data_IF_837516151468
#
_entry.id   IF_837516151468
#
_cell.length_a   1.000
_cell.length_b   1.000
_cell.length_c   1.000
_cell.angle_alpha   90.00
_cell.angle_beta   90.00
_cell.angle_gamma   90.00
#
_symmetry.space_group_name_H-M   'P 1'
#
loop_
_entity.id
_entity.type
_entity.pdbx_description
1 polymer ?
#
# COMPACT_ATOMS: atom_id res chain seq x y z
N UNK A 1 -19.58 -3.71 24.47
CA UNK A 1 -18.82 -4.74 23.07
C UNK A 1 -18.41 -3.76 22.41
N UNK A 2 -16.97 -3.29 21.92
CA UNK A 2 -16.55 -2.32 20.56
C UNK A 2 -16.93 -2.32 19.20
N UNK A 3 -17.93 -2.29 18.74
CA UNK A 3 -18.17 -2.01 17.30
C UNK A 3 -17.20 -1.67 16.26
N UNK A 4 -16.89 -2.47 15.50
CA UNK A 4 -15.66 -2.50 14.21
C UNK A 4 -16.43 -2.16 12.65
N UNK A 5 -15.75 -1.53 11.81
CA UNK A 5 -16.15 -1.04 10.76
C UNK A 5 -15.05 -2.14 9.78
N UNK A 6 -15.69 -2.54 8.56
CA UNK A 6 -14.74 -3.22 7.78
C UNK A 6 -14.84 -2.74 6.03
N UNK A 7 -13.99 -2.20 5.79
CA UNK A 7 -13.96 -1.84 4.09
C UNK A 7 -13.07 -2.46 3.32
N UNK A 8 -14.22 -2.79 2.05
CA UNK A 8 -13.46 -3.31 0.92
C UNK A 8 -14.14 -2.97 -0.08
N UNK A 9 -13.75 -2.47 -1.82
CA UNK A 9 -14.62 -2.62 -2.48
C UNK A 9 -15.38 -3.27 -2.43
N UNK A 10 -16.65 -2.76 -3.37
CA UNK A 10 -17.74 -4.09 -3.46
C UNK A 10 -17.38 -5.04 -4.34
N UNK A 11 -16.84 -5.09 -5.47
CA UNK A 11 -15.99 -5.78 -6.33
C UNK A 11 -14.53 -5.84 -6.49
N UNK A 12 -14.09 -7.02 -6.45
CA UNK A 12 -12.17 -7.26 -6.50
C UNK A 12 -12.41 -8.43 -7.78
N UNK A 13 -11.71 -8.29 -8.63
CA UNK A 13 -11.36 -8.65 -9.67
C UNK A 13 -10.12 -9.55 -9.53
N UNK A 14 -9.59 -10.82 -9.24
CA UNK A 14 -8.34 -11.37 -8.88
C UNK A 14 -7.94 -12.50 -9.61
N UNK A 15 -6.82 -12.52 -10.55
CA UNK A 15 -6.32 -13.54 -11.50
C UNK A 15 -5.86 -13.50 -12.45
N UNK A 16 -5.15 -14.11 -13.41
CA UNK A 16 -4.73 -13.76 -14.88
C UNK A 16 -5.53 -13.55 -15.75
N UNK A 17 -5.56 -12.29 -16.57
CA UNK A 17 -6.61 -12.31 -17.27
C UNK A 17 -7.88 -11.46 -16.76
N UNK A 18 -7.47 -11.00 -15.76
CA UNK A 18 -9.39 -10.80 -14.77
C UNK A 18 -9.37 -9.21 -15.58
N UNK A 19 -8.87 -8.62 -16.37
CA UNK A 19 -8.44 -7.16 -16.68
C UNK A 19 -10.04 -7.30 -17.56
N UNK A 20 -9.62 -8.32 -18.84
CA UNK A 20 -11.15 -8.58 -19.81
C UNK A 20 -11.99 -8.76 -18.93
N UNK A 21 -12.29 -8.77 -18.20
CA UNK A 21 -13.69 -9.12 -17.32
C UNK A 21 -14.23 -7.98 -16.78
N UNK A 22 -13.02 -6.47 -16.37
CA UNK A 22 -13.38 -5.63 -15.37
C UNK A 22 -14.27 -4.51 -16.74
N UNK A 23 -13.55 -4.66 -18.36
CA UNK A 23 -14.28 -4.03 -18.74
C UNK A 23 -15.26 -4.07 -19.22
N UNK A 24 -15.92 -5.28 -19.18
CA UNK A 24 -17.55 -5.94 -20.07
C UNK A 24 -18.15 -5.63 -18.65
N UNK A 25 -17.76 -5.39 -17.07
CA UNK A 25 -18.58 -5.08 -16.14
C UNK A 25 -18.52 -3.56 -16.24
N UNK A 26 -17.58 -2.65 -16.47
CA UNK A 26 -17.03 -1.24 -16.63
C UNK A 26 -18.50 -0.99 -17.37
N UNK A 27 -18.72 -1.65 -18.82
CA UNK A 27 -19.89 -1.80 -19.48
C UNK A 27 -21.19 -1.58 -18.96
N UNK A 28 -21.07 -3.16 -18.20
CA UNK A 28 -22.71 -2.90 -17.52
C UNK A 28 -22.87 -2.31 -16.80
N UNK A 29 -22.14 -1.31 -16.40
CA UNK A 29 -22.33 -0.16 -14.97
C UNK A 29 -22.89 0.58 -15.96
N UNK A 30 -22.89 1.32 -17.29
CA UNK A 30 -23.50 1.96 -18.18
C UNK A 30 -22.67 3.03 -18.10
N UNK A 31 -21.02 3.47 -17.75
CA UNK A 31 -20.08 4.40 -18.34
C UNK A 31 -19.71 4.40 -19.56
N UNK A 32 -19.57 5.70 -19.61
CA UNK A 32 -19.21 5.44 -21.04
C UNK A 32 -17.92 6.11 -21.63
N UNK A 33 -17.60 7.44 -20.91
CA UNK A 33 -15.95 7.96 -20.94
C UNK A 33 -14.75 7.73 -19.32
N UNK A 34 -13.83 7.02 -19.72
CA UNK A 34 -13.68 6.96 -18.30
C UNK A 34 -12.52 8.54 -18.31
N UNK A 35 -11.72 8.75 -17.76
CA UNK A 35 -10.36 8.93 -17.35
C UNK A 35 -9.26 8.28 -16.62
N UNK A 36 -8.41 7.71 -17.48
CA UNK A 36 -7.17 7.34 -17.31
C UNK A 36 -6.40 7.77 -16.88
N UNK A 37 -5.96 7.74 -15.70
CA UNK A 37 -5.10 8.05 -14.46
C UNK A 37 -3.78 7.23 -14.16
N UNK A 38 -2.37 7.38 -14.75
CA UNK A 38 -1.67 6.98 -14.61
C UNK A 38 -0.07 7.61 -15.14
N UNK A 39 1.14 6.47 -15.49
CA UNK A 39 2.07 7.30 -15.09
C UNK A 39 3.24 7.41 -16.60
N UNK A 40 3.93 8.01 -16.79
CA UNK A 40 4.10 8.08 -18.35
C UNK A 40 5.21 6.95 -18.17
N UNK A 41 5.45 6.02 -17.50
CA UNK A 41 6.18 5.07 -17.89
C UNK A 41 5.22 3.20 -18.14
N UNK A 42 4.12 3.64 -17.56
CA UNK A 42 3.01 2.78 -17.85
C UNK A 42 2.57 2.93 -19.56
N UNK A 43 2.31 4.38 -19.72
CA UNK A 43 2.21 5.19 -21.19
C UNK A 43 2.95 4.62 -21.85
N UNK A 44 4.33 4.77 -21.67
CA UNK A 44 5.25 4.59 -22.94
C UNK A 44 5.34 2.76 -23.10
N UNK A 45 5.25 2.10 -21.72
CA UNK A 45 5.66 0.43 -22.11
C UNK A 45 4.38 0.05 -22.91
N UNK A 46 3.94 0.63 -23.10
CA UNK A 46 2.00 0.04 -23.62
C UNK A 46 0.94 -0.37 -22.78
N UNK A 47 1.28 -0.67 -21.80
CA UNK A 47 0.16 -0.98 -20.83
C UNK A 47 -1.26 -0.06 -20.90
N UNK A 48 -0.94 1.42 -20.93
CA UNK A 48 -2.34 2.36 -21.50
C UNK A 48 -2.82 1.35 -22.65
N UNK A 49 -2.04 1.62 -23.38
CA UNK A 49 -2.63 1.12 -25.16
C UNK A 49 -3.50 -0.11 -24.91
N UNK A 50 -2.84 -0.89 -24.31
CA UNK A 50 -3.74 -2.22 -23.91
C UNK A 50 -4.96 -2.35 -23.64
N UNK A 51 -4.72 -1.42 -22.16
CA UNK A 51 -6.33 -1.10 -21.91
C UNK A 51 -7.18 -0.28 -22.49
N UNK A 52 -6.99 1.11 -23.40
CA UNK A 52 -7.52 2.19 -24.78
C UNK A 52 -7.95 1.40 -25.39
N UNK A 53 -7.05 -0.01 -25.80
CA UNK A 53 -8.02 -0.55 -26.98
C UNK A 53 -9.18 -1.67 -26.26
N UNK A 54 -9.03 -2.32 -25.37
CA UNK A 54 -10.04 -3.45 -24.56
C UNK A 54 -11.29 -1.97 -24.39
N UNK A 55 -11.07 -1.19 -24.13
CA UNK A 55 -12.42 -0.05 -23.58
C UNK A 55 -12.81 -0.09 -24.45
N UNK A 56 -12.27 0.50 -25.98
CA UNK A 56 -12.73 1.15 -27.17
C UNK A 56 -13.78 -0.36 -27.74
N UNK A 57 -13.22 -1.59 -27.64
CA UNK A 57 -13.76 -2.67 -27.97
C UNK A 57 -15.25 -3.06 -27.03
N UNK A 58 -15.36 -2.74 -25.80
CA UNK A 58 -16.42 -2.28 -25.07
C UNK A 58 -17.52 -1.10 -25.20
N UNK A 59 -16.88 -0.13 -26.58
CA UNK A 59 -17.80 1.26 -26.66
C UNK A 59 -17.50 1.82 -25.36
N UNK A 60 -16.30 2.12 -24.75
CA UNK A 60 -15.97 2.54 -23.82
C UNK A 60 -14.83 4.07 -24.24
N UNK A 61 -15.35 5.44 -23.97
CA UNK A 61 -14.35 5.98 -24.82
C UNK A 61 -13.19 6.72 -23.30
N UNK A 62 -11.81 6.94 -23.47
CA UNK A 62 -11.17 7.16 -22.77
C UNK A 62 -10.23 8.35 -23.10
N UNK A 63 -9.92 9.35 -22.16
CA UNK A 63 -8.97 10.45 -21.86
C UNK A 63 -7.93 9.95 -20.93
N UNK A 64 -6.52 10.01 -21.37
CA UNK A 64 -5.44 9.74 -20.65
C UNK A 64 -4.48 10.54 -20.03
N UNK A 65 -4.71 11.10 -18.84
CA UNK A 65 -3.62 11.70 -17.86
C UNK A 65 -2.48 11.10 -17.59
N UNK A 66 -1.60 11.15 -17.78
CA UNK A 66 -0.06 10.18 -17.57
C UNK A 66 0.72 11.06 -16.79
N UNK A 67 0.06 11.76 -16.29
CA UNK A 67 1.42 12.81 -15.26
C UNK A 67 1.58 12.74 -13.91
N UNK A 68 0.81 11.52 -13.11
CA UNK A 68 1.06 11.55 -12.07
C UNK A 68 2.66 11.09 -11.88
N UNK A 69 3.09 12.03 -10.92
CA UNK A 69 4.36 11.83 -10.64
C UNK A 69 4.31 10.66 -8.99
N UNK A 70 5.80 10.13 -9.04
CA UNK A 70 6.20 9.16 -7.85
C UNK A 70 5.57 10.83 -6.27
N UNK A 71 4.95 10.20 -5.53
CA UNK A 71 4.04 10.55 -4.65
C UNK A 71 3.36 11.76 -5.11
N UNK A 72 1.88 11.43 -5.03
CA UNK A 72 1.08 12.68 -6.49
C UNK A 72 0.54 13.85 -5.63
N UNK A 73 0.81 15.29 -6.44
CA UNK A 73 0.70 16.09 -5.42
C UNK A 73 -0.56 17.54 -6.07
N UNK A 74 -0.84 18.21 -5.25
CA UNK A 74 -2.16 18.68 -5.14
C UNK A 74 -1.83 19.24 -6.78
N UNK A 75 -1.39 19.76 -7.28
CA UNK A 75 -0.89 19.87 -8.51
C UNK A 75 -1.35 18.96 -9.67
N UNK A 76 -1.41 17.72 -9.08
CA UNK A 76 -1.69 16.81 -10.41
C UNK A 76 -2.99 16.69 -10.02
N UNK A 77 -3.65 16.63 -8.67
CA UNK A 77 -5.14 16.55 -8.60
C UNK A 77 -6.14 17.55 -9.18
N UNK A 78 -5.65 18.18 -9.37
CA UNK A 78 -6.34 19.79 -10.42
C UNK A 78 -6.08 19.51 -11.73
N UNK A 79 -5.03 19.17 -12.09
CA UNK A 79 -4.88 18.72 -13.72
C UNK A 79 -5.31 18.07 -13.85
N UNK A 80 -5.79 16.43 -13.29
CA UNK A 80 -6.76 15.72 -13.43
C UNK A 80 -7.96 16.17 -13.47
N UNK A 81 -8.56 17.00 -12.39
CA UNK A 81 -9.76 17.40 -12.13
C UNK A 81 -10.16 18.12 -13.67
N UNK A 82 -9.21 19.02 -14.36
CA UNK A 82 -9.51 20.15 -15.15
C UNK A 82 -9.36 18.69 -16.70
N UNK A 83 -9.49 18.05 -16.57
CA UNK A 83 -8.95 16.76 -17.86
C UNK A 83 -10.70 16.17 -17.81
N UNK A 84 -11.19 15.77 -16.10
CA UNK A 84 -12.47 15.28 -16.21
C UNK A 84 -13.43 16.07 -16.84
N UNK A 85 -13.41 17.60 -16.56
CA UNK A 85 -14.58 18.47 -17.03
C UNK A 85 -13.68 19.09 -18.53
N UNK A 86 -13.09 19.01 -19.12
CA UNK A 86 -12.69 19.22 -20.54
C UNK A 86 -13.19 18.16 -21.48
N UNK A 87 -13.19 16.78 -21.12
CA UNK A 87 -13.44 15.64 -21.48
C UNK A 87 -14.85 15.32 -21.40
N UNK A 88 -15.49 15.85 -20.41
CA UNK A 88 -16.84 15.01 -20.12
C UNK A 88 -16.95 13.80 -19.55
N UNK A 89 -15.58 13.06 -18.65
CA UNK A 89 -15.65 11.98 -18.03
C UNK A 89 -17.06 11.16 -17.08
N UNK A 90 -17.18 10.17 -17.29
CA UNK A 90 -18.22 9.74 -16.10
C UNK A 90 -17.80 8.99 -14.74
N UNK A 91 -16.50 8.73 -15.24
CA UNK A 91 -15.92 7.40 -14.10
C UNK A 91 -14.47 7.97 -14.69
N UNK A 92 -13.64 7.22 -13.72
CA UNK A 92 -12.01 7.24 -13.63
C UNK A 92 -11.62 5.57 -13.47
N UNK A 93 -10.66 5.43 -13.90
CA UNK A 93 -9.54 4.39 -13.89
C UNK A 93 -8.04 4.38 -13.65
N UNK A 94 -7.71 4.31 -12.53
CA UNK A 94 -6.52 4.27 -12.08
C UNK A 94 -5.73 2.92 -13.00
N UNK A 95 -4.88 3.34 -13.46
CA UNK A 95 -3.79 2.12 -13.82
C UNK A 95 -2.21 2.38 -13.15
N UNK A 96 -1.98 1.58 -12.44
CA UNK A 96 -0.75 1.65 -11.87
C UNK A 96 -1.00 0.92 -10.66
N UNK A 97 0.64 1.51 -9.56
CA UNK A 97 0.58 1.32 -7.83
C UNK A 97 0.30 2.08 -7.24
N UNK A 98 0.75 2.85 -6.17
CA UNK A 98 -0.09 4.18 -5.11
C UNK A 98 -0.08 5.00 -5.75
N UNK A 99 1.05 5.50 -6.66
CA UNK A 99 0.43 7.19 -6.88
C UNK A 99 -0.28 7.56 -8.28
N UNK A 100 -0.82 6.53 -8.82
CA UNK A 100 -2.06 6.39 -9.70
C UNK A 100 -3.50 6.34 -9.15
N UNK A 101 -3.46 5.30 -8.31
CA UNK A 101 -4.45 5.06 -7.34
C UNK A 101 -4.44 6.60 -6.56
N UNK A 102 -3.44 6.84 -5.67
CA UNK A 102 -4.47 7.97 -5.01
C UNK A 102 -4.51 9.66 -5.74
N UNK A 103 -4.02 9.30 -6.73
CA UNK A 103 -4.10 10.61 -7.63
C UNK A 103 -5.53 10.95 -8.01
N UNK A 104 -5.72 9.18 -8.08
CA UNK A 104 -7.16 9.28 -9.36
C UNK A 104 -8.17 9.18 -7.89
N UNK A 105 -8.00 8.54 -6.26
CA UNK A 105 -8.70 8.53 -5.69
C UNK A 105 -9.36 10.77 -5.47
N UNK A 106 -7.82 11.13 -5.55
CA UNK A 106 -8.12 12.55 -5.18
C UNK A 106 -8.84 13.70 -6.17
N UNK A 107 -8.73 13.13 -7.48
CA UNK A 107 -9.58 13.54 -8.38
C UNK A 107 -10.81 13.49 -8.52
N UNK A 108 -11.21 11.97 -8.00
CA UNK A 108 -12.64 11.69 -8.57
C UNK A 108 -13.34 12.06 -7.08
N UNK A 109 -12.94 12.49 -5.57
CA UNK A 109 -13.31 12.80 -4.27
C UNK A 109 -13.72 14.13 -4.72
N UNK A 110 -12.70 15.10 -5.42
CA UNK A 110 -12.95 16.64 -5.64
C UNK A 110 -14.18 16.49 -6.85
N UNK A 111 -13.55 16.07 -7.68
CA UNK A 111 -15.00 15.67 -8.78
C UNK A 111 -16.16 15.97 -8.23
N UNK A 112 -16.82 14.97 -7.24
CA UNK A 112 -18.06 14.59 -7.33
C UNK A 112 -18.38 15.79 -5.70
N UNK A 113 -17.13 15.92 -4.86
CA UNK A 113 -17.54 16.98 -3.45
C UNK A 113 -17.31 18.19 -3.85
N UNK A 114 -16.74 18.75 -4.69
CA UNK A 114 -16.12 20.44 -5.40
C UNK A 114 -15.09 20.08 -4.36
N UNK A 115 -14.36 22.00 -3.88
CA UNK A 115 -13.58 22.37 -3.55
C UNK A 115 -12.32 22.41 -3.96
N UNK A 116 -11.19 21.88 -2.90
CA UNK A 116 -9.63 21.46 -3.33
C UNK A 116 -9.69 19.90 -2.13
N UNK A 117 -8.66 19.24 -2.88
CA UNK A 117 -8.46 18.23 -2.24
C UNK A 117 -7.85 18.68 -0.70
N UNK A 118 -7.20 19.54 -0.56
CA UNK A 118 -6.57 20.20 0.80
C UNK A 118 -7.74 20.04 2.05
N UNK A 119 -8.99 20.20 1.51
CA UNK A 119 -10.48 19.94 2.59
C UNK A 119 -10.92 18.77 2.69
N UNK A 120 -10.26 18.09 2.22
CA UNK A 120 -10.33 16.59 3.08
C UNK A 120 -9.57 15.79 3.74
N UNK A 121 -8.17 16.61 4.09
CA UNK A 121 -7.09 16.28 4.81
C UNK A 121 -7.87 15.76 6.21
N UNK A 122 -7.72 14.33 6.88
CA UNK A 122 -7.95 14.01 7.89
C UNK A 122 -9.08 12.83 7.98
N UNK A 123 -9.53 12.22 8.14
CA UNK A 123 -10.45 11.52 8.92
C UNK A 123 -12.38 11.62 8.01
N UNK A 124 -12.95 11.01 7.30
CA UNK A 124 -14.29 10.77 6.57
C UNK A 124 -14.83 12.26 6.57
N UNK A 125 -13.92 13.11 6.13
CA UNK A 125 -14.47 14.89 5.62
C UNK A 125 -15.16 14.90 4.25
N UNK A 126 -15.65 13.87 3.13
CA UNK A 126 -16.43 14.01 1.92
C UNK A 126 -17.46 14.47 2.88
N UNK A 127 -18.36 14.80 1.79
CA UNK A 127 -19.95 14.85 2.06
C UNK A 127 -20.88 13.29 1.41
N UNK A 128 -20.47 13.15 0.33
CA UNK A 128 -21.20 11.53 -0.34
C UNK A 128 -19.20 11.32 -1.24
N UNK A 129 -20.22 9.93 -1.72
CA UNK A 129 -19.13 9.36 -2.41
C UNK A 129 -18.08 10.03 -3.49
N UNK A 130 -17.27 9.45 -3.82
CA UNK A 130 -16.11 9.79 -5.29
C UNK A 130 -16.73 9.70 -6.54
N UNK A 131 -16.45 10.08 -7.65
CA UNK A 131 -17.04 9.66 -9.01
C UNK A 131 -16.54 8.02 -8.89
N UNK A 132 -17.59 7.51 -9.46
CA UNK A 132 -16.90 5.96 -9.79
C UNK A 132 -15.64 5.39 -10.34
N UNK A 133 -14.69 5.10 -9.38
CA UNK A 133 -13.08 4.86 -9.38
C UNK A 133 -13.41 3.18 -9.71
N UNK A 134 -12.69 2.68 -11.26
CA UNK A 134 -12.05 1.52 -11.20
C UNK A 134 -10.47 1.25 -10.85
N UNK A 135 -9.97 0.78 -10.10
CA UNK A 135 -8.82 0.62 -9.56
C UNK A 135 -8.11 -0.94 -10.46
N UNK A 136 -7.08 -0.42 -11.24
CA UNK A 136 -5.88 -1.18 -11.96
C UNK A 136 -4.98 -1.45 -11.63
N UNK A 137 -4.90 -2.50 -10.74
CA UNK A 137 -3.11 -2.55 -9.60
C UNK A 137 -2.04 -3.44 -10.85
N UNK A 138 -1.05 -2.47 -10.95
CA UNK A 138 0.00 -3.16 -11.70
C UNK A 138 1.04 -3.59 -10.47
N UNK A 139 1.29 -3.28 -9.33
CA UNK A 139 1.90 -3.51 -7.93
C UNK A 139 1.78 -5.06 -6.79
N UNK A 140 2.04 -5.61 -6.67
CA UNK A 140 1.90 -6.48 -5.35
C UNK A 140 2.75 -5.88 -4.21
N UNK A 141 2.14 -4.50 -3.27
CA UNK A 141 2.73 -4.32 -1.80
C UNK A 141 1.92 -3.39 -1.57
N UNK A 142 1.49 -1.90 -1.73
CA UNK A 142 0.93 -1.37 -1.31
C UNK A 142 -0.88 -1.53 -0.43
N UNK A 143 -1.58 -2.22 -1.51
CA UNK A 143 -2.93 -2.30 -1.74
C UNK A 143 -4.02 -1.19 -1.99
N UNK A 144 -3.57 0.01 -2.52
CA UNK A 144 -3.91 0.77 -2.59
C UNK A 144 -5.02 0.96 -3.51
N UNK A 145 -5.15 0.08 -4.81
CA UNK A 145 -6.44 0.26 -5.65
C UNK A 145 -7.54 -0.58 -4.42
N UNK A 146 -8.08 -1.18 -2.81
CA UNK A 146 -8.73 -2.03 -2.38
C UNK A 146 -8.87 -0.55 -1.01
N UNK A 147 -7.76 0.31 -0.46
CA UNK A 147 -7.80 1.10 0.49
C UNK A 147 -9.02 2.34 0.02
N UNK A 148 -9.31 2.83 1.92
CA UNK A 148 -9.86 3.80 1.63
C UNK A 148 -8.66 5.28 2.15
N UNK A 149 -7.43 5.01 2.15
CA UNK A 149 -6.39 5.52 2.00
C UNK A 149 -5.85 6.20 0.92
N UNK A 150 -6.00 7.63 1.13
CA UNK A 150 -5.35 8.40 -0.70
C UNK A 150 -4.34 9.78 -0.05
N UNK A 151 -3.42 9.26 -0.19
CA UNK A 151 -1.91 10.34 0.06
C UNK A 151 -1.61 11.14 -1.03
N UNK A 152 -2.07 12.47 -0.61
CA UNK A 152 -1.34 13.83 -1.48
C UNK A 152 -0.34 14.67 -1.02
N UNK A 153 0.71 15.01 -1.76
CA UNK A 153 1.47 16.01 -1.29
C UNK A 153 1.38 17.43 -1.26
N UNK A 154 0.97 18.04 -0.60
CA UNK A 154 0.32 19.81 -0.45
C UNK A 154 1.87 20.55 -0.75
N UNK A 155 2.20 20.56 -1.85
CA UNK A 155 3.46 21.13 -2.45
C UNK A 155 3.76 22.54 -1.85
N UNK A 156 2.65 23.23 -1.26
CA UNK A 156 3.28 24.48 -0.24
C UNK A 156 3.84 24.00 0.97
N UNK A 157 3.20 23.56 1.83
CA UNK A 157 3.18 22.90 2.80
C UNK A 157 4.71 22.60 3.07
N UNK A 158 4.89 21.38 2.05
CA UNK A 158 5.68 20.19 1.89
C UNK A 158 5.51 19.16 2.83
N UNK A 159 4.03 18.75 2.50
CA UNK A 159 3.37 18.09 3.45
C UNK A 159 2.48 16.66 2.75
N UNK A 160 2.99 15.24 3.17
CA UNK A 160 2.19 14.41 2.26
C UNK A 160 0.83 14.40 3.72
N UNK A 161 -0.58 15.19 2.50
CA UNK A 161 -1.50 14.68 3.67
C UNK A 161 -2.13 13.68 3.36
N UNK A 162 -2.54 12.72 4.34
CA UNK A 162 -3.51 11.66 4.62
C UNK A 162 -4.94 12.23 4.88
N UNK A 163 -5.69 11.62 3.78
CA UNK A 163 -6.94 11.36 3.55
C UNK A 163 -7.69 10.02 3.45
N UNK A 164 -8.20 10.13 5.03
CA UNK A 164 -8.87 8.42 4.91
C UNK A 164 -10.45 8.76 5.09
N UNK A 165 -10.94 8.27 4.13
CA UNK A 165 -12.44 8.57 4.01
C UNK A 165 -12.77 7.30 3.32
N UNK A 166 -14.33 6.76 3.96
CA UNK A 166 -14.60 5.76 3.53
C UNK A 166 -15.24 5.60 1.40
N UNK A 167 -15.40 7.12 1.59
CA UNK A 167 -15.69 7.35 0.23
C UNK A 167 -14.77 7.69 -1.06
N UNK A 168 -13.39 7.32 -0.68
CA UNK A 168 -12.64 7.44 -1.57
C UNK A 168 -12.11 5.39 -2.03
N UNK A 169 -12.83 5.14 -1.37
CA UNK A 169 -12.72 3.43 -1.52
C UNK A 169 -13.49 3.21 -3.05
N UNK A 170 -12.31 2.22 -3.58
CA UNK A 170 -12.64 1.96 -5.33
C UNK A 170 -13.90 1.43 -5.07
N UNK A 171 -14.32 1.69 -6.56
CA UNK A 171 -16.06 0.78 -6.85
C UNK A 171 -15.59 -0.73 -6.95
N UNK A 172 -14.46 -0.83 -8.00
CA UNK A 172 -13.89 -2.21 -8.26
C UNK A 172 -12.43 -2.20 -7.80
N UNK A 173 -11.94 -3.38 -7.96
CA UNK A 173 -9.85 -3.21 -7.81
C UNK A 173 -10.36 -4.58 -8.81
N UNK A 174 -8.55 -4.51 -9.61
CA UNK A 174 -8.58 -5.51 -10.50
C UNK A 174 -6.92 -5.60 -10.32
N UNK A 175 -6.55 -7.09 -10.11
CA UNK A 175 -5.84 -7.45 -9.58
C UNK A 175 -5.00 -8.87 -10.64
N UNK A 176 -4.83 -8.30 -11.83
CA UNK A 176 -4.12 -8.92 -13.00
C UNK A 176 -2.78 -9.34 -13.26
N UNK A 177 -2.37 -10.36 -12.25
CA UNK A 177 -0.96 -10.85 -12.51
C UNK A 177 -0.31 -10.56 -13.47
N UNK A 178 -0.51 -10.86 -14.66
CA UNK A 178 -0.28 -10.43 -16.40
C UNK A 178 0.46 -8.96 -15.99
N UNK A 179 -0.46 -7.67 -15.36
CA UNK A 179 0.22 -6.69 -15.90
C UNK A 179 1.53 -5.92 -14.48
N UNK A 180 1.99 -7.28 -13.74
CA UNK A 180 2.99 -7.13 -12.99
C UNK A 180 4.37 -7.71 -13.34
N UNK A 181 4.12 -8.45 -13.80
CA UNK A 181 5.54 -9.61 -15.22
C UNK A 181 6.27 -8.59 -15.07
N UNK A 182 6.33 -7.69 -15.76
CA UNK A 182 7.04 -6.16 -16.30
C UNK A 182 7.90 -5.58 -15.63
N UNK A 183 7.75 -5.91 -13.92
CA UNK A 183 8.19 -5.50 -12.70
C UNK A 183 9.48 -5.70 -12.51
N UNK A 184 10.67 -4.65 -12.07
CA UNK A 184 11.71 -5.30 -11.65
C UNK A 184 11.43 -5.72 -10.57
N UNK A 185 13.39 -6.51 -10.45
CA UNK A 185 13.10 -7.07 -9.23
C UNK A 185 13.42 -6.20 -8.09
N UNK A 186 14.00 -5.52 -7.69
CA UNK A 186 13.95 -4.34 -6.76
C UNK A 186 12.42 -3.83 -6.04
N UNK A 187 11.69 -3.31 -7.35
CA UNK A 187 10.85 -3.22 -7.04
C UNK A 187 9.94 -4.19 -6.44
N UNK A 188 9.84 -5.21 -6.99
CA UNK A 188 9.40 -6.27 -6.22
C UNK A 188 9.69 -6.71 -5.36
N UNK A 189 10.58 -6.41 -4.59
CA UNK A 189 11.20 -6.93 -3.24
C UNK A 189 10.76 -5.64 -2.25
N UNK A 190 10.60 -4.63 -2.69
CA UNK A 190 10.71 -3.54 -1.99
C UNK A 190 8.74 -3.26 -1.79
N UNK A 191 8.47 -3.75 -2.45
CA UNK A 191 6.51 -3.48 -2.59
C UNK A 191 6.10 -4.87 -1.82
N UNK A 192 6.93 -6.17 -1.75
CA UNK A 192 6.69 -7.56 -1.12
C UNK A 192 6.83 -7.42 0.02
N UNK A 193 7.98 -6.66 0.54
CA UNK A 193 8.19 -6.52 1.77
C UNK A 193 7.57 -5.28 2.45
N UNK A 194 7.00 -4.47 2.03
CA UNK A 194 6.20 -3.68 2.36
C UNK A 194 4.44 -3.97 2.53
N UNK A 195 4.29 -5.06 1.59
CA UNK A 195 2.81 -6.11 2.00
C UNK A 195 3.21 -6.80 3.39
N UNK A 196 4.42 -7.39 3.14
CA UNK A 196 4.82 -7.88 4.79
C UNK A 196 4.71 -7.43 5.71
N UNK A 197 4.99 -6.14 5.63
CA UNK A 197 4.65 -5.49 6.88
C UNK A 197 3.64 -4.75 7.16
N UNK A 198 2.61 -4.31 5.84
CA UNK A 198 1.25 -4.34 6.58
C UNK A 198 0.64 -5.48 6.68
N UNK A 199 1.16 -6.30 6.44
CA UNK A 199 0.20 -7.62 7.21
C UNK A 199 0.99 -7.72 9.05
N UNK A 200 2.05 -7.76 9.12
CA UNK A 200 2.27 -8.11 10.32
C UNK A 200 2.04 -6.87 11.09
N UNK A 201 2.13 -5.56 10.95
CA UNK A 201 1.49 -4.34 11.86
C UNK A 201 0.08 -4.23 11.99
N UNK A 202 -1.08 -4.67 11.09
CA UNK A 202 -2.03 -5.20 10.80
C UNK A 202 -2.07 -6.01 12.11
N UNK A 203 -1.83 -7.19 12.08
CA UNK A 203 -1.61 -8.77 12.90
C UNK A 203 -1.28 -8.28 14.52
N UNK A 204 -0.62 -7.12 14.97
CA UNK A 204 0.11 -7.02 16.10
C UNK A 204 -0.68 -6.14 16.72
N UNK A 205 -1.74 -5.32 15.67
CA UNK A 205 -1.91 -4.18 16.32
C UNK A 205 -2.82 -3.91 17.04
N UNK A 206 -3.34 -2.99 18.22
CA UNK A 206 -4.39 -2.79 19.34
C UNK A 206 -5.73 -3.04 18.97
N UNK A 207 -6.07 -2.61 17.42
CA UNK A 207 -7.67 -3.05 17.28
C UNK A 207 -7.85 -4.20 15.87
N UNK A 208 -6.95 -4.98 15.95
CA UNK A 208 -7.10 -6.20 15.36
C UNK A 208 -8.07 -7.28 15.67
N UNK A 209 -8.80 -7.81 14.91
CA UNK A 209 -9.94 -8.42 14.62
C UNK A 209 -10.11 -9.88 14.02
N UNK A 210 -10.86 -11.00 14.68
CA UNK A 210 -10.39 -11.72 14.05
C UNK A 210 -10.53 -12.18 12.42
N UNK A 211 -11.43 -11.20 11.70
CA UNK A 211 -11.47 -11.13 10.30
C UNK A 211 -9.91 -10.14 9.73
N UNK A 212 -9.16 -9.66 10.91
CA UNK A 212 -8.11 -8.85 9.69
C UNK A 212 -7.18 -9.83 10.63
N UNK A 213 -7.41 -10.71 11.25
CA UNK A 213 -5.67 -11.60 11.68
C UNK A 213 -6.21 -13.28 10.41
N UNK A 214 -7.12 -13.03 10.18
CA UNK A 214 -7.49 -14.14 9.07
C UNK A 214 -6.76 -13.61 7.94
N UNK A 215 -6.93 -12.47 7.58
CA UNK A 215 -6.21 -11.97 6.40
C UNK A 215 -4.68 -11.40 6.36
N UNK A 216 -4.47 -11.26 7.46
CA UNK A 216 -3.00 -10.85 7.50
C UNK A 216 -2.38 -12.22 8.02
N UNK A 217 -2.53 -13.25 8.44
CA UNK A 217 -1.76 -14.26 8.21
C UNK A 217 -1.65 -15.32 7.52
N UNK A 218 -2.53 -15.38 6.64
CA UNK A 218 -2.27 -15.80 4.98
C UNK A 218 -1.99 -14.93 4.06
N UNK A 219 -1.83 -13.38 4.24
CA UNK A 219 -0.72 -12.72 3.67
C UNK A 219 0.76 -12.85 3.57
N UNK A 220 0.93 -13.14 5.25
CA UNK A 220 2.12 -13.27 5.64
C UNK A 220 2.67 -14.84 4.31
N UNK A 221 1.87 -15.81 5.33
CA UNK A 221 2.41 -17.44 4.81
C UNK A 221 2.51 -17.29 3.39
N UNK A 222 1.75 -16.93 2.37
CA UNK A 222 1.94 -16.52 1.13
C UNK A 222 3.35 -15.85 0.31
N UNK A 223 3.21 -14.48 1.45
CA UNK A 223 4.57 -13.48 0.98
C UNK A 223 5.98 -14.35 1.28
N UNK A 224 5.69 -15.17 2.53
CA UNK A 224 6.94 -15.76 2.85
C UNK A 224 7.27 -16.97 1.66
N UNK A 225 6.44 -17.91 1.56
CA UNK A 225 6.24 -18.74 -0.49
C UNK A 225 6.70 -18.15 -1.03
N UNK A 226 6.19 -17.30 -1.90
CA UNK A 226 6.17 -16.62 -2.90
C UNK A 226 7.27 -15.16 -3.30
N UNK A 227 7.72 -14.50 -2.38
CA UNK A 227 8.23 -13.29 -2.83
C UNK A 227 9.51 -13.63 -3.09
N UNK A 228 10.57 -14.39 -2.47
CA UNK A 228 12.04 -14.97 -3.03
C UNK A 228 11.33 -15.34 -4.84
N UNK A 229 10.77 -16.26 -5.22
CA UNK A 229 10.25 -16.40 -6.24
C UNK A 229 10.36 -15.38 -7.28
N UNK A 230 8.96 -14.51 -7.18
CA UNK A 230 8.61 -13.39 -7.62
C UNK A 230 9.68 -12.42 -8.05
N UNK A 231 10.26 -12.40 -6.88
CA UNK A 231 11.85 -11.58 -6.75
C UNK A 231 12.90 -12.21 -8.54
N UNK A 232 13.59 -13.20 -7.51
CA UNK A 232 14.53 -14.10 -8.95
C UNK A 232 13.75 -14.46 -10.23
N UNK A 233 12.65 -14.72 -10.44
CA UNK A 233 12.12 -15.07 -11.61
C UNK A 233 10.71 -14.28 -12.03
N UNK A 234 10.42 -13.30 -11.99
CA UNK A 234 10.18 -12.40 -12.28
C UNK A 234 8.82 -12.52 -13.03
N UNK A 235 8.86 -13.80 -14.10
CA UNK A 235 8.30 -14.16 -14.87
C UNK A 235 7.46 -15.13 -14.55
N UNK A 236 7.39 -15.74 -13.48
CA UNK A 236 6.81 -16.72 -12.67
C UNK A 236 5.32 -16.07 -12.93
N UNK A 237 4.38 -16.31 -13.52
CA UNK A 237 3.20 -15.73 -13.54
C UNK A 237 2.70 -16.54 -12.04
N UNK A 238 2.68 -17.53 -11.73
CA UNK A 238 1.97 -18.21 -10.71
C UNK A 238 3.19 -17.48 -9.08
N UNK A 239 3.87 -16.98 -8.93
CA UNK A 239 4.36 -16.43 -8.04
C UNK A 239 4.00 -14.92 -8.00
N UNK A 240 3.81 -15.13 -9.27
CA UNK A 240 2.97 -12.82 -9.15
C UNK A 240 1.56 -13.02 -9.00
N UNK A 241 0.80 -14.19 -8.95
CA UNK A 241 -0.56 -13.85 -8.81
C UNK A 241 -0.70 -14.67 -7.53
N UNK A 242 -0.53 -15.16 -6.64
CA UNK A 242 0.24 -15.17 -5.06
C UNK A 242 0.88 -14.08 -4.28
N UNK A 243 1.70 -13.42 -5.09
CA UNK A 243 1.70 -12.02 -4.52
C UNK A 243 0.66 -10.66 -4.46
N UNK A 244 0.06 -11.24 -5.39
CA UNK A 244 -1.10 -9.97 -6.06
C UNK A 244 -2.10 -10.56 -4.95
N UNK A 245 -2.30 -11.99 -4.77
CA UNK A 245 -3.50 -12.53 -3.47
C UNK A 245 -2.95 -11.61 -2.16
N UNK A 246 -1.64 -11.98 -1.79
CA UNK A 246 -0.92 -11.68 -0.55
C UNK A 246 -0.98 -10.11 -0.32
N UNK A 247 -0.55 -9.06 -1.03
CA UNK A 247 -0.59 -7.85 -0.78
C UNK A 247 -2.20 -7.46 -0.75
N UNK A 248 -3.12 -7.98 -1.44
CA UNK A 248 -4.78 -7.81 -1.30
C UNK A 248 -5.17 -8.45 -0.03
N UNK A 249 -5.13 -9.25 0.34
CA UNK A 249 -4.98 -9.65 1.90
C UNK A 249 -4.13 -9.16 3.09
N UNK A 250 -3.27 -8.60 2.56
CA UNK A 250 -2.66 -7.04 3.71
C UNK A 250 -3.04 -6.29 3.73
N UNK A 251 -3.64 -5.85 2.58
CA UNK A 251 -4.61 -4.73 2.14
C UNK A 251 -6.22 -4.97 3.35
N UNK A 252 -6.78 -5.46 2.84
CA UNK A 252 -7.93 -5.72 3.93
C UNK A 252 -7.31 -5.97 5.17
N UNK A 253 -6.51 -6.38 6.14
CA UNK A 253 -5.62 -6.36 7.19
C UNK A 253 -5.85 -4.94 7.92
N UNK A 254 -4.53 -4.54 6.98
CA UNK A 254 -4.12 -2.89 7.45
C UNK A 254 -5.51 -1.85 6.90
N UNK A 255 -6.18 -1.83 6.20
CA UNK A 255 -7.20 -0.96 5.98
C UNK A 255 -8.49 -0.68 7.05
N UNK A 256 -8.52 -1.87 7.57
CA UNK A 256 -9.16 -2.10 8.67
C UNK A 256 -8.58 -2.50 10.42
N UNK A 257 -7.45 -2.98 10.31
CA UNK A 257 -6.77 -2.57 11.77
C UNK A 257 -5.86 -1.12 11.62
N UNK A 258 -5.56 -0.79 10.74
CA UNK A 258 -4.52 0.06 10.89
C UNK A 258 -3.04 -0.56 10.96
N UNK A 259 -1.77 -0.05 10.87
CA UNK A 259 -0.49 0.41 11.04
C UNK A 259 0.05 0.42 12.23
N UNK A 260 1.47 0.80 12.32
CA UNK A 260 2.59 0.35 13.34
C UNK A 260 3.52 2.04 13.18
N UNK A 261 4.31 1.74 14.42
CA UNK A 261 5.82 2.13 14.19
C UNK A 261 6.71 2.17 12.81
N UNK A 262 6.13 0.84 12.41
CA UNK A 262 7.41 0.85 11.09
C UNK A 262 7.18 2.01 9.92
N UNK A 263 5.38 1.99 9.86
CA UNK A 263 4.70 2.89 8.96
C UNK A 263 5.30 4.04 9.29
N UNK A 264 4.93 4.47 10.87
CA UNK A 264 5.11 5.94 11.27
C UNK A 264 6.78 6.36 10.96
N UNK A 265 7.33 5.36 11.25
CA UNK A 265 9.32 6.00 11.20
C UNK A 265 9.45 5.79 9.76
N UNK A 266 9.03 4.86 8.46
CA UNK A 266 9.35 4.77 7.61
C UNK A 266 8.48 6.05 6.76
N UNK A 267 7.56 7.27 6.68
CA UNK A 267 7.33 7.92 6.43
C UNK A 267 8.00 9.16 6.27
N UNK A 268 8.60 9.17 7.80
CA UNK A 268 9.44 9.94 8.02
C UNK A 268 10.72 10.44 7.10
N UNK A 269 11.36 9.11 6.92
CA UNK A 269 12.44 8.78 5.83
C UNK A 269 12.54 9.42 4.49
N UNK A 270 10.85 8.39 4.49
CA UNK A 270 10.26 9.17 2.83
C UNK A 270 9.71 11.00 2.60
N UNK A 271 9.74 11.40 3.63
CA UNK A 271 9.58 12.68 3.82
C UNK A 271 10.72 13.53 3.98
N UNK A 272 11.86 13.70 4.82
CA UNK A 272 13.04 13.81 5.09
C UNK A 272 14.06 13.41 3.44
N UNK A 273 14.07 12.67 3.50
CA UNK A 273 15.46 12.09 2.10
C UNK A 273 15.18 11.74 1.26
N UNK A 274 13.40 11.58 0.61
CA UNK A 274 13.20 11.22 -0.78
C UNK A 274 13.24 9.79 -0.33
N UNK A 275 13.81 8.58 0.39
CA UNK A 275 13.65 7.35 0.28
C UNK A 275 12.54 6.46 -0.46
N UNK A 276 12.88 5.42 -0.78
CA UNK A 276 11.68 4.56 -1.33
C UNK A 276 10.87 3.86 -0.40
N UNK A 277 9.42 3.88 -0.27
CA UNK A 277 8.48 3.94 1.21
C UNK A 277 8.79 2.34 1.36
N UNK A 278 8.61 1.07 0.44
CA UNK A 278 8.89 0.02 0.78
C UNK A 278 9.87 -0.83 1.35
N UNK A 279 11.15 0.30 0.58
CA UNK A 279 12.79 0.04 1.56
C UNK A 279 12.94 0.17 2.80
N UNK A 280 12.33 1.51 2.85
CA UNK A 280 12.23 1.84 4.78
C UNK A 280 11.30 1.05 5.51
N UNK A 281 10.16 0.67 5.12
CA UNK A 281 9.31 -0.12 5.78
C UNK A 281 10.19 -1.91 6.04
N UNK A 282 10.39 -2.28 4.91
CA UNK A 282 12.06 -3.33 5.35
C UNK A 282 12.71 -3.32 6.06
N UNK A 283 13.48 -2.31 5.92
CA UNK A 283 14.53 -2.43 7.14
C UNK A 283 14.25 -1.79 8.58
N UNK A 284 13.22 -1.31 8.56
CA UNK A 284 13.03 -0.99 10.24
C UNK A 284 11.93 -1.80 10.52
N UNK A 285 11.72 -2.52 9.88
CA UNK A 285 10.80 -3.89 10.11
C UNK A 285 10.88 -5.14 11.28
N UNK A 286 12.63 -5.42 11.39
CA UNK A 286 12.80 -6.65 12.37
C UNK A 286 12.89 -5.63 13.67
N UNK A 287 13.59 -4.41 13.62
CA UNK A 287 13.65 -3.30 14.70
C UNK A 287 12.32 -3.13 15.53
N UNK A 288 11.33 -2.61 14.67
CA UNK A 288 9.89 -2.39 15.18
C UNK A 288 9.25 -3.57 15.86
N UNK A 289 9.46 -4.35 15.11
CA UNK A 289 9.04 -5.58 15.83
C UNK A 289 10.10 -6.43 17.02
N UNK A 290 10.84 -5.80 16.94
CA UNK A 290 11.44 -6.40 18.70
C UNK A 290 11.25 -5.82 19.50
N UNK A 291 11.04 -4.56 19.33
CA UNK A 291 10.45 -3.60 20.31
C UNK A 291 9.15 -4.02 20.83
N UNK A 292 8.66 -4.46 20.08
CA UNK A 292 6.45 -4.71 19.89
C UNK A 292 7.10 -6.12 20.63
N UNK A 293 7.84 -6.94 20.39
CA UNK A 293 8.12 -8.47 21.27
C UNK A 293 8.18 -8.45 23.09
N UNK A 294 7.60 -7.11 23.68
CA UNK A 294 7.89 -7.09 24.77
C UNK A 294 6.27 -7.38 25.47
N UNK A 295 5.55 -7.32 24.40
CA UNK A 295 4.24 -6.98 24.49
C UNK A 295 3.09 -8.21 23.68
N UNK A 296 3.81 -8.17 22.76
CA UNK A 296 3.50 -8.96 21.56
C UNK A 296 4.06 -10.86 21.17
N UNK A 297 4.89 -10.78 22.31
CA UNK A 297 5.47 -12.09 22.37
C UNK A 297 4.81 -13.43 21.17
N UNK A 298 3.60 -14.08 21.76
CA UNK A 298 2.77 -14.84 21.28
C UNK A 298 2.27 -14.40 19.86
N UNK A 299 1.93 -12.94 19.63
CA UNK A 299 1.31 -12.77 18.15
C UNK A 299 2.62 -13.46 17.33
N UNK A 300 3.91 -12.78 17.82
CA UNK A 300 5.08 -12.85 16.75
C UNK A 300 5.50 -14.03 16.61
N UNK A 301 5.39 -15.08 17.23
CA UNK A 301 5.40 -16.63 17.26
C UNK A 301 4.43 -16.89 16.61
N UNK A 302 3.34 -16.42 16.18
CA UNK A 302 2.41 -17.42 14.96
C UNK A 302 3.24 -16.31 13.70
N UNK A 303 3.42 -15.34 13.80
CA UNK A 303 4.10 -14.65 12.62
C UNK A 303 5.32 -15.66 12.32
N UNK A 304 6.16 -16.34 13.02
CA UNK A 304 7.22 -17.30 12.48
C UNK A 304 6.29 -18.46 12.18
N UNK A 305 5.57 -19.04 12.91
CA UNK A 305 4.93 -20.00 12.29
C UNK A 305 4.38 -20.18 10.85
N UNK A 306 3.86 -18.79 10.21
CA UNK A 306 2.98 -18.80 9.11
C UNK A 306 4.59 -18.28 8.02
N UNK A 307 5.37 -17.97 8.59
CA UNK A 307 6.50 -17.86 7.75
C UNK A 307 7.72 -19.14 7.54
N UNK A 308 6.71 -20.04 8.12
CA UNK A 308 7.48 -21.72 7.83
C UNK A 308 8.19 -21.83 8.93
N UNK A 309 8.74 -21.19 10.12
CA UNK A 309 9.57 -21.68 11.24
C UNK A 309 8.57 -22.50 12.06
N UNK A 310 9.30 -24.02 12.47
CA UNK A 310 9.04 -24.58 13.01
C UNK A 310 9.00 -24.11 14.47
N UNK A 311 8.02 -23.88 15.24
CA UNK A 311 7.88 -22.82 16.99
C UNK A 311 7.26 -23.55 17.84
N UNK A 312 6.91 -25.35 17.76
CA UNK A 312 6.12 -26.29 18.38
C UNK A 312 7.18 -26.37 19.93
N UNK A 313 8.33 -26.72 20.06
CA UNK A 313 8.90 -26.37 21.51
C UNK A 313 9.28 -25.03 21.55
N UNK A 314 9.28 -24.08 21.06
CA UNK A 314 9.90 -22.71 21.42
C UNK A 314 8.49 -21.78 22.02
N UNK A 315 9.38 -21.10 23.55
CA UNK A 315 8.28 -20.26 23.74
C UNK A 315 7.66 -19.03 23.70
N UNK A 316 7.31 -18.20 23.87
CA UNK A 316 6.59 -16.82 22.87
C UNK A 316 7.56 -15.91 22.75
N UNK A 317 8.15 -15.92 23.57
CA UNK A 317 9.75 -15.09 23.67
C UNK A 317 10.55 -15.58 22.65
N UNK A 318 10.91 -17.17 22.39
CA UNK A 318 11.83 -17.39 21.13
C UNK A 318 11.23 -17.46 20.03
N UNK A 319 9.78 -17.65 19.96
CA UNK A 319 9.15 -17.71 18.80
C UNK A 319 9.25 -16.28 18.43
N UNK A 320 9.03 -15.38 19.45
CA UNK A 320 9.39 -13.86 18.54
C UNK A 320 10.68 -13.59 17.88
N UNK A 321 11.39 -14.04 18.62
CA UNK A 321 12.84 -14.36 18.06
C UNK A 321 13.03 -14.58 16.26
N UNK A 322 12.25 -15.98 16.68
CA UNK A 322 12.43 -16.67 15.38
C UNK A 322 11.92 -15.96 14.36
N UNK A 323 10.66 -15.54 14.95
CA UNK A 323 9.73 -14.07 13.55
C UNK A 323 10.97 -13.32 12.87
N UNK A 324 11.71 -12.68 13.68
CA UNK A 324 12.33 -11.19 13.99
C UNK A 324 13.78 -11.73 12.81
N UNK A 325 14.16 -13.02 13.26
CA UNK A 325 15.11 -13.54 12.30
C UNK A 325 14.90 -13.88 10.90
N UNK A 326 13.64 -14.55 10.88
CA UNK A 326 13.05 -14.85 9.33
C UNK A 326 12.80 -13.89 8.64
N UNK A 327 12.30 -12.44 9.07
CA UNK A 327 11.79 -11.20 8.39
C UNK A 327 13.29 -11.04 8.08
N UNK A 328 14.44 -10.80 8.47
CA UNK A 328 15.92 -10.31 8.85
C UNK A 328 16.28 -11.46 7.71
N UNK A 329 16.07 -12.73 7.44
CA UNK A 329 16.22 -14.08 6.35
C UNK A 329 15.78 -13.44 4.99
N UNK A 330 14.56 -13.26 4.92
CA UNK A 330 13.63 -12.97 3.90
C UNK A 330 14.08 -11.39 3.31
N UNK A 331 13.95 -10.19 3.75
CA UNK A 331 14.59 -9.23 3.36
C UNK A 331 16.06 -9.34 3.19
N UNK A 332 17.37 -9.98 3.47
CA UNK A 332 18.34 -10.39 2.81
C UNK A 332 18.58 -11.22 1.39
N UNK A 333 17.51 -12.31 1.51
CA UNK A 333 17.10 -13.03 0.23
C UNK A 333 16.84 -12.18 -0.50
N UNK A 334 16.12 -11.09 -0.97
CA UNK A 334 15.51 -10.39 -1.62
C UNK A 334 16.39 -9.00 -1.69
N UNK A 335 17.46 -9.08 -1.43
CA UNK A 335 18.50 -7.72 -1.31
C UNK A 335 17.76 -6.39 -1.52
N UNK A 336 17.28 -6.59 -0.09
CA UNK A 336 16.66 -4.87 0.77
C UNK A 336 18.07 -4.65 1.72
N UNK A 337 18.31 -3.64 1.35
CA UNK A 337 19.66 -3.37 1.98
C UNK A 337 19.47 -3.27 3.82
N UNK A 338 20.48 -3.65 4.28
CA UNK A 338 21.13 -4.26 5.05
C UNK A 338 20.65 -3.02 6.33
N UNK A 339 20.69 -2.16 6.41
CA UNK A 339 20.65 -1.23 7.33
C UNK A 339 20.22 0.41 6.84
N UNK A 340 20.24 1.25 7.15
CA UNK A 340 19.73 3.12 6.97
C UNK A 340 20.95 3.36 7.01
N UNK A 341 22.03 3.22 7.56
CA UNK A 341 23.60 4.01 6.95
C UNK A 341 23.53 4.05 5.02
N UNK A 342 23.20 2.52 4.71
CA UNK A 342 23.43 2.35 2.95
C UNK A 342 22.22 3.35 2.25
N UNK A 343 21.30 3.78 3.32
CA UNK A 343 20.26 4.74 2.51
C UNK A 343 20.94 6.10 2.80
N UNK A 344 21.77 6.55 3.70
CA UNK A 344 22.17 7.52 3.67
C UNK A 344 21.70 8.33 4.47
N UNK A 345 21.03 7.78 5.49
CA UNK A 345 20.81 8.39 6.78
C UNK A 345 21.36 8.35 7.55
N UNK A 346 21.49 9.78 8.41
CA UNK A 346 22.65 10.30 9.50
C UNK A 346 22.01 10.18 11.21
N UNK A 347 22.39 9.89 11.76
CA UNK A 347 22.08 9.73 13.30
C UNK A 347 21.72 11.24 13.84
N UNK A 348 22.76 11.96 13.50
CA UNK A 348 22.16 13.66 13.74
C UNK A 348 20.70 13.69 13.61
N UNK A 349 19.92 13.61 12.40
CA UNK A 349 18.98 13.43 12.48
C UNK A 349 17.19 13.11 12.78
N UNK A 350 18.44 11.72 13.68
CA UNK A 350 16.91 10.68 14.59
C UNK A 350 16.39 11.31 15.36
N UNK A 351 16.67 12.49 16.18
CA UNK A 351 15.59 13.42 17.17
C UNK A 351 14.95 14.27 16.69
N UNK A 352 14.87 14.58 15.06
CA UNK A 352 13.61 15.05 14.38
C UNK A 352 12.50 13.99 13.76
N UNK A 353 13.10 12.90 13.14
CA UNK A 353 12.67 11.92 13.04
C UNK A 353 12.07 11.31 13.73
N UNK A 354 12.04 10.93 15.34
CA UNK A 354 11.61 10.66 16.41
C UNK A 354 10.59 11.43 16.69
N UNK A 355 10.44 12.83 16.84
CA UNK A 355 9.48 13.71 17.05
C UNK A 355 8.32 13.67 16.22
N UNK A 356 8.97 13.56 15.00
CA UNK A 356 7.84 13.33 13.87
C UNK A 356 6.97 12.34 13.41
N UNK A 357 7.75 11.10 13.97
CA UNK A 357 6.66 9.49 14.09
C UNK A 357 6.01 9.51 14.95
N UNK A 358 6.22 10.21 16.30
CA UNK A 358 5.53 9.92 17.38
C UNK A 358 4.18 10.84 16.74
N UNK A 359 3.87 11.55 16.11
CA UNK A 359 2.71 12.09 15.76
C UNK A 359 1.97 11.96 14.81
N UNK A 360 2.85 10.64 13.87
CA UNK A 360 2.30 10.02 12.85
C UNK A 360 0.81 9.07 13.87
N UNK A 361 -0.42 9.23 12.47
CA UNK A 361 -1.65 8.51 12.95
C UNK A 361 -0.82 7.20 12.97
N UNK A 362 0.01 6.62 12.04
CA UNK A 362 0.17 4.66 11.97
C UNK A 362 0.92 4.00 13.74
N UNK A 363 1.25 5.24 14.31
CA UNK A 363 1.59 4.64 15.90
C UNK A 363 0.63 4.39 16.59
N UNK A 364 -0.40 5.56 16.52
CA UNK A 364 -1.51 5.20 17.40
C UNK A 364 -1.92 3.73 17.74
N UNK A 365 -2.10 2.58 16.73
CA UNK A 365 -2.04 1.47 17.31
C UNK A 365 -0.92 0.62 17.10
N UNK A 366 0.23 0.83 17.50
CA UNK A 366 0.77 -0.27 17.92
C UNK A 366 0.83 -0.77 19.12
N UNK A 367 0.90 -1.74 19.22
CA UNK A 367 0.88 -2.40 20.57
C UNK A 367 1.30 -2.17 21.76
N UNK A 368 2.65 -1.47 21.57
CA UNK A 368 3.72 -0.91 23.04
C UNK A 368 3.62 0.77 22.28
N UNK A 369 3.35 1.71 23.22
CA UNK A 369 3.45 3.23 23.06
C UNK A 369 4.88 3.01 23.06
N UNK A 370 5.29 3.76 22.14
CA UNK A 370 7.14 4.18 22.59
C UNK A 370 7.42 5.76 23.35
N UNK A 371 8.34 5.74 24.19
CA UNK A 371 9.21 7.15 24.46
C UNK A 371 9.37 8.06 22.96
N UNK A 372 10.09 8.95 23.10
CA UNK A 372 11.32 9.61 21.91
C UNK A 372 12.25 9.10 21.98
N UNK A 373 13.21 8.68 23.18
CA UNK A 373 14.35 8.03 22.98
C UNK A 373 14.27 6.62 22.86
N UNK A 374 13.13 5.93 22.98
CA UNK A 374 12.78 4.23 22.08
C UNK A 374 12.81 4.53 21.15
N UNK A 375 12.31 5.30 20.26
CA UNK A 375 11.79 5.07 18.91
C UNK A 375 13.38 5.76 18.01
N UNK A 376 14.60 6.60 18.89
CA UNK A 376 15.74 6.90 18.24
C UNK A 376 16.53 6.44 18.85
N UNK A 377 16.20 4.55 19.95
CA UNK A 377 16.75 3.67 19.65
C UNK A 377 16.29 2.56 18.74
N UNK A 378 15.27 2.58 18.06
CA UNK A 378 14.77 1.86 17.04
C UNK A 378 15.34 2.50 15.99
N UNK A 379 15.77 3.45 15.54
CA UNK A 379 16.44 3.68 14.25
C UNK A 379 17.88 4.04 14.57
N UNK A 380 18.59 4.01 15.73
CA UNK A 380 20.03 3.27 15.97
C UNK A 380 20.30 2.06 15.48
N UNK A 381 19.23 1.29 16.34
CA UNK A 381 19.15 -0.14 15.55
C UNK A 381 19.03 -0.60 14.24
N UNK A 382 18.61 0.30 13.27
CA UNK A 382 18.36 0.28 11.94
C UNK A 382 19.79 0.56 11.20
N UNK A 383 20.51 1.60 11.79
CA UNK A 383 21.37 1.71 11.12
C UNK A 383 22.39 0.39 10.51
#
# INVERSE_FOLDING_TARGET
MATFKFYIPAINLMGAGCLQEAAADIKGYGYHKALIVTDKILNQIGVVAKLTTLLAEHGIESAVFDETKPNPTTSNVEAGLAMIKANGCDCVISLGGCSPHDCAKGIALVAANGGSIKDYEGVDRSAKPQLPLIAINTTAGTASEMTRFCIITDEARHVKMAIIDKHVTPLMSVNDPELMLAKPAGLTAATGMDALTHAIEAYVSTIATPVTDASAVMAIELIAKHLRTAVHHGDDLYAREQMAYAQFLAGMAFNNASLGYVHAMAHQLGGFYDLPHGVCNAVLLPHVQAFNAQVSAARLKDVARYMGVDVSAMSDEQGAAAAIAAIKQLALDVKIPAGLEQLGVKADDFDTLASNALKDACGFTNPKQASHEEIVAIFRAAM
#
